data_IF_821547088545
#
_entry.id   IF_821547088545
#
_cell.length_a   1.000
_cell.length_b   1.000
_cell.length_c   1.000
_cell.angle_alpha   90.00
_cell.angle_beta   90.00
_cell.angle_gamma   90.00
#
_symmetry.space_group_name_H-M   'P 1'
#
loop_
_entity.id
_entity.type
_entity.pdbx_description
1 polymer ?
#
# COMPACT_ATOMS: atom_id res chain seq x y z
N UNK A 1 -4.44 8.64 -1.00
CA UNK A 1 -4.43 10.15 -0.49
C UNK A 1 -3.14 10.59 0.28
N UNK A 2 -2.95 9.67 1.31
CA UNK A 2 -1.83 9.85 1.86
C UNK A 2 -0.47 9.93 0.98
N UNK A 3 -0.41 8.24 0.35
CA UNK A 3 1.04 8.62 -0.21
C UNK A 3 0.97 9.46 -1.22
N UNK A 4 -0.09 10.16 -2.27
CA UNK A 4 0.32 11.19 -2.92
C UNK A 4 0.13 12.85 -1.62
N UNK A 5 -0.07 12.61 -0.51
CA UNK A 5 0.17 13.85 -0.19
C UNK A 5 1.85 13.71 0.30
N UNK A 6 1.80 12.45 0.79
CA UNK A 6 3.67 12.39 1.00
C UNK A 6 4.68 12.87 0.36
N UNK A 7 3.92 12.04 -1.04
CA UNK A 7 4.57 12.19 -2.40
C UNK A 7 5.02 14.11 -2.54
N UNK A 8 3.97 14.73 -2.66
CA UNK A 8 3.91 16.53 -2.65
C UNK A 8 5.17 17.19 -1.79
N UNK A 9 4.48 16.53 -0.25
CA UNK A 9 5.47 17.34 0.48
C UNK A 9 7.00 16.64 0.44
N UNK A 10 7.18 15.57 -0.02
CA UNK A 10 8.87 15.19 -0.30
C UNK A 10 9.15 15.78 -2.08
N UNK A 11 8.43 17.00 -2.21
CA UNK A 11 8.41 17.65 -3.45
C UNK A 11 9.29 16.25 -5.04
N UNK A 12 8.52 15.16 -4.57
CA UNK A 12 8.03 13.91 -5.38
C UNK A 12 7.05 13.95 -6.49
N UNK A 13 5.97 14.96 -6.04
CA UNK A 13 4.52 15.52 -6.66
C UNK A 13 4.39 16.79 -6.69
N UNK A 14 4.26 17.65 -8.34
CA UNK A 14 3.57 19.11 -8.24
C UNK A 14 2.17 19.41 -7.74
N UNK A 15 1.85 20.18 -7.37
CA UNK A 15 0.49 20.72 -7.56
C UNK A 15 -0.14 20.57 -6.10
N UNK A 16 -1.91 20.61 -6.38
CA UNK A 16 -2.32 20.35 -5.08
C UNK A 16 -2.79 18.87 -5.42
N UNK A 17 -3.19 17.97 -3.96
CA UNK A 17 -3.44 16.97 -3.55
C UNK A 17 -4.70 16.37 -4.60
N UNK A 18 -5.79 17.22 -4.88
CA UNK A 18 -6.81 17.08 -5.95
C UNK A 18 -6.16 16.55 -7.31
N UNK A 19 -5.50 17.86 -7.80
CA UNK A 19 -4.48 17.51 -9.18
C UNK A 19 -3.89 16.15 -8.76
N UNK A 20 -2.96 16.00 -8.40
CA UNK A 20 -2.39 14.54 -8.20
C UNK A 20 -3.27 13.66 -8.35
N UNK A 21 -4.40 13.34 -7.71
CA UNK A 21 -5.18 12.33 -7.43
C UNK A 21 -6.30 12.42 -9.12
N UNK A 22 -6.35 13.44 -9.28
CA UNK A 22 -7.49 13.55 -10.76
C UNK A 22 -5.66 13.08 -11.63
N UNK A 23 -5.24 13.47 -11.83
CA UNK A 23 -3.87 13.30 -12.74
C UNK A 23 -3.34 11.93 -12.88
N UNK A 24 -3.31 11.55 -11.71
CA UNK A 24 -2.52 9.92 -11.55
C UNK A 24 -1.21 9.99 -11.16
N UNK A 25 -0.56 11.05 -11.45
CA UNK A 25 0.82 11.10 -11.60
C UNK A 25 1.71 10.51 -10.44
N UNK A 26 0.68 10.18 -9.08
CA UNK A 26 1.73 9.37 -7.90
C UNK A 26 1.76 8.13 -8.18
N UNK A 27 0.85 7.48 -9.42
CA UNK A 27 1.12 6.20 -10.02
C UNK A 27 2.67 6.16 -10.51
N UNK A 28 3.23 6.66 -10.56
CA UNK A 28 4.36 6.67 -11.02
C UNK A 28 5.34 6.01 -10.01
N UNK A 29 5.04 6.16 -8.94
CA UNK A 29 5.91 5.87 -7.34
C UNK A 29 4.93 4.86 -7.07
N UNK A 30 3.67 4.52 -7.22
CA UNK A 30 2.86 3.53 -6.70
C UNK A 30 1.70 3.02 -7.96
N UNK A 31 2.35 1.81 -8.38
CA UNK A 31 1.87 1.08 -10.19
C UNK A 31 0.94 -0.16 -9.67
N UNK A 32 0.91 -0.21 -8.50
CA UNK A 32 -0.19 -1.55 -8.27
C UNK A 32 -1.18 -1.05 -7.18
N UNK A 33 -1.77 -1.93 -7.16
CA UNK A 33 -3.24 -2.17 -5.56
C UNK A 33 -2.76 -2.14 -4.65
N UNK A 34 -3.28 -1.81 -4.05
CA UNK A 34 -3.76 -1.82 -2.24
C UNK A 34 -3.28 -3.36 -1.80
N UNK A 35 -3.72 -4.23 -2.51
CA UNK A 35 -4.15 -5.83 -2.04
C UNK A 35 -5.08 -6.16 -3.06
N UNK A 36 -4.96 -7.91 -2.82
CA UNK A 36 -5.67 -8.63 -3.60
C UNK A 36 -6.37 -9.94 -2.37
N UNK A 37 -7.17 -10.48 -2.81
CA UNK A 37 -7.63 -12.25 -1.58
C UNK A 37 -6.18 -12.55 -1.59
N UNK A 38 -6.39 -13.33 -0.43
CA UNK A 38 -5.33 -14.32 0.30
C UNK A 38 -6.15 -15.53 0.73
N UNK A 39 -5.44 -16.62 0.09
CA UNK A 39 -6.36 -18.19 0.81
C UNK A 39 -5.44 -19.19 0.41
N UNK A 40 -5.93 -20.22 -0.58
CA UNK A 40 -5.00 -21.31 -0.93
C UNK A 40 -3.79 -21.39 -2.05
N UNK A 41 -4.54 -19.97 -2.77
CA UNK A 41 -3.47 -19.09 -3.44
C UNK A 41 -3.07 -18.01 -3.32
N UNK A 42 -1.91 -17.27 -3.32
CA UNK A 42 -1.49 -15.97 -3.06
C UNK A 42 -1.94 -15.18 -3.78
N UNK A 43 -2.69 -14.93 -4.72
CA UNK A 43 -3.41 -14.09 -5.56
C UNK A 43 -5.03 -15.05 -5.54
N UNK A 44 -5.83 -15.21 -4.54
CA UNK A 44 -6.84 -16.22 -4.27
C UNK A 44 -8.09 -15.83 -5.36
N UNK A 45 -8.85 -16.89 -5.42
CA UNK A 45 -9.65 -16.75 -6.21
C UNK A 45 -11.16 -15.94 -5.82
N UNK A 46 -12.22 -15.54 -6.52
CA UNK A 46 -12.88 -14.39 -6.06
C UNK A 46 -13.55 -13.41 -7.10
N UNK A 47 -14.88 -12.73 -7.35
CA UNK A 47 -14.99 -11.71 -8.13
C UNK A 47 -14.58 -10.43 -7.20
N UNK A 48 -13.82 -9.64 -7.33
CA UNK A 48 -13.67 -8.39 -7.13
C UNK A 48 -14.82 -7.24 -6.86
N UNK A 49 -15.60 -8.03 -8.31
CA UNK A 49 -16.90 -6.80 -8.91
C UNK A 49 -17.80 -7.93 -9.01
N UNK A 50 -19.17 -7.36 -8.90
CA UNK A 50 -20.57 -7.55 -8.54
C UNK A 50 -21.86 -6.56 -9.10
N UNK A 51 -21.93 -7.31 -10.11
CA UNK A 51 -22.79 -6.13 -10.86
C UNK A 51 -22.36 -4.64 -11.53
N UNK A 52 -20.97 -5.19 -11.92
CA UNK A 52 -20.32 -3.74 -11.90
C UNK A 52 -19.80 -2.94 -11.16
N UNK A 53 -20.56 -2.85 -9.82
CA UNK A 53 -19.79 -2.33 -8.47
C UNK A 53 -18.86 -2.82 -7.86
N UNK A 54 -18.15 -2.89 -7.06
CA UNK A 54 -16.94 -3.06 -5.88
C UNK A 54 -17.69 -3.98 -4.85
N UNK A 55 -17.22 -5.15 -4.67
CA UNK A 55 -17.61 -6.19 -3.94
C UNK A 55 -17.26 -5.42 -2.79
N UNK A 56 -18.59 -5.64 -2.03
CA UNK A 56 -19.13 -5.17 -0.45
C UNK A 56 -17.54 -6.43 0.18
N UNK A 57 -17.33 -5.72 1.12
CA UNK A 57 -16.30 -7.10 2.43
C UNK A 57 -17.30 -7.41 2.92
N UNK A 58 -17.47 -8.45 3.46
CA UNK A 58 -17.85 -9.71 4.56
C UNK A 58 -16.94 -10.49 5.17
N UNK A 59 -17.63 -10.32 7.23
CA UNK A 59 -16.72 -11.15 7.61
C UNK A 59 -16.52 -12.95 6.79
N UNK A 60 -15.47 -13.44 7.36
CA UNK A 60 -14.78 -14.23 6.53
C UNK A 60 -13.77 -14.58 5.25
N UNK A 61 -13.55 -12.83 4.82
CA UNK A 61 -12.81 -12.70 3.17
C UNK A 61 -11.76 -12.67 4.43
N UNK A 62 -10.41 -12.99 3.44
CA UNK A 62 -9.64 -12.69 3.50
C UNK A 62 -8.05 -11.95 2.38
N UNK A 63 -7.40 -10.98 3.08
CA UNK A 63 -7.08 -10.21 2.45
C UNK A 63 -5.99 -9.43 2.50
N UNK A 64 -4.56 -8.91 1.40
CA UNK A 64 -3.31 -8.18 1.59
C UNK A 64 -3.93 -7.11 1.96
N UNK A 65 -3.25 -6.39 2.51
CA UNK A 65 -3.06 -4.92 3.19
C UNK A 65 -1.58 -4.10 2.23
N UNK A 66 -1.18 -3.90 1.35
CA UNK A 66 -0.13 -3.79 1.20
C UNK A 66 0.32 -2.40 0.00
N UNK A 67 0.21 -1.40 0.61
CA UNK A 67 0.81 0.15 -0.26
C UNK A 67 2.47 0.15 -0.14
N UNK A 68 2.63 0.47 -1.33
CA UNK A 68 3.80 0.68 -1.24
C UNK A 68 4.71 2.24 -1.66
N UNK A 69 5.88 2.26 -2.15
CA UNK A 69 6.82 3.40 -2.79
C UNK A 69 7.91 2.91 -3.66
N UNK A 70 8.16 3.85 -4.57
CA UNK A 70 9.28 2.67 -5.68
C UNK A 70 9.78 3.92 -6.28
N UNK A 71 10.79 4.53 -6.17
CA UNK A 71 11.73 5.64 -6.09
C UNK A 71 12.69 5.31 -7.67
N UNK A 72 12.41 5.44 -8.43
CA UNK A 72 13.88 5.38 -9.59
C UNK A 72 13.93 6.45 -9.79
N UNK A 73 15.69 6.51 -10.30
CA UNK A 73 16.50 7.32 -10.76
C UNK A 73 16.02 8.37 -12.01
N UNK A 74 15.90 9.50 -11.97
CA UNK A 74 15.24 10.22 -13.38
C UNK A 74 15.02 11.95 -12.81
N UNK A 75 15.05 12.56 -13.96
CA UNK A 75 14.62 14.17 -13.83
C UNK A 75 13.87 14.24 -12.80
N UNK A 76 14.19 15.47 -11.93
CA UNK A 76 12.93 15.61 -10.74
C UNK A 76 13.23 15.16 -9.59
N UNK A 77 13.71 13.95 -9.73
CA UNK A 77 13.62 13.19 -8.33
C UNK A 77 14.82 13.06 -7.55
N UNK A 78 14.59 14.25 -6.25
CA UNK A 78 15.72 13.89 -5.68
C UNK A 78 16.85 12.99 -5.71
N UNK A 79 18.26 13.29 -5.43
CA UNK A 79 18.95 11.64 -5.71
C UNK A 79 19.42 10.91 -4.37
N UNK A 80 18.74 12.01 -2.93
CA UNK A 80 18.74 10.91 -1.94
C UNK A 80 17.85 10.14 -1.84
N UNK A 81 16.39 9.86 -2.58
CA UNK A 81 15.45 9.12 -2.87
C UNK A 81 15.42 7.79 -3.91
N UNK A 82 16.81 7.99 -4.73
CA UNK A 82 16.81 7.47 -5.71
C UNK A 82 17.03 5.91 -5.86
N UNK A 83 16.66 4.55 -6.19
CA UNK A 83 16.50 3.36 -5.91
C UNK A 83 15.88 3.08 -4.40
N UNK A 84 15.27 3.73 -3.81
CA UNK A 84 14.64 3.09 -2.36
C UNK A 84 13.22 2.33 -2.78
N UNK A 85 13.12 1.39 -2.58
CA UNK A 85 11.91 0.98 -2.94
C UNK A 85 11.30 0.55 -1.61
N UNK A 86 9.92 1.20 -0.73
CA UNK A 86 9.03 -0.01 0.15
C UNK A 86 8.06 -0.13 0.15
N UNK A 87 7.68 -1.46 0.72
CA UNK A 87 6.22 -1.81 0.61
C UNK A 87 6.01 -2.42 2.43
N UNK A 88 5.21 -2.38 2.68
CA UNK A 88 4.88 -2.49 4.32
C UNK A 88 3.43 -3.70 3.94
N UNK A 89 3.56 -4.73 3.98
CA UNK A 89 1.96 -5.88 3.58
C UNK A 89 1.72 -6.45 5.52
N UNK A 90 0.31 -6.63 5.01
CA UNK A 90 -0.32 -7.26 6.39
C UNK A 90 -1.24 -8.17 5.65
N UNK A 91 -1.31 -9.25 5.57
CA UNK A 91 -2.56 -10.29 5.75
C UNK A 91 -3.71 -10.05 6.82
N UNK A 92 -5.18 -9.23 6.46
CA UNK A 92 -6.40 -9.11 7.18
C UNK A 92 -7.40 -9.99 6.84
N UNK A 93 -8.11 -10.86 7.93
CA UNK A 93 -9.50 -11.23 7.58
C UNK A 93 -10.46 -10.21 8.41
N UNK A 94 -11.21 -10.06 7.76
CA UNK A 94 -12.73 -9.35 7.87
C UNK A 94 -13.64 -10.39 8.71
N UNK A 95 -13.87 -9.45 10.01
CA UNK A 95 -14.39 -9.74 11.06
C UNK A 95 -15.99 -8.78 11.19
N UNK A 96 -17.08 -9.43 11.69
CA UNK A 96 -18.20 -9.03 12.24
C UNK A 96 -18.13 -7.50 12.35
N UNK A 97 -17.06 -7.08 13.39
CA UNK A 97 -16.42 -5.88 14.21
C UNK A 97 -15.67 -5.18 13.28
N UNK A 98 -15.10 -5.67 12.23
CA UNK A 98 -14.16 -5.37 11.56
C UNK A 98 -13.50 -5.89 11.17
N UNK A 99 -11.48 -5.74 11.37
CA UNK A 99 -11.14 -6.68 10.79
C UNK A 99 -9.98 -7.44 11.96
N UNK A 100 -9.05 -8.34 11.68
CA UNK A 100 -7.90 -8.88 12.45
C UNK A 100 -6.51 -8.73 11.67
N UNK A 101 -5.21 -8.71 12.15
CA UNK A 101 -4.69 -8.38 11.61
C UNK A 101 -3.69 -10.20 11.59
N UNK A 102 -3.16 -10.92 10.71
CA UNK A 102 -2.81 -12.28 10.97
C UNK A 102 -1.37 -11.67 11.12
N UNK A 103 -0.75 -10.86 10.35
CA UNK A 103 0.50 -10.77 10.62
C UNK A 103 1.62 -9.10 11.60
N UNK A 104 0.54 -9.50 12.52
CA UNK A 104 0.71 -7.94 13.36
C UNK A 104 1.83 -8.32 14.23
N UNK A 105 2.35 -9.28 14.59
CA UNK A 105 3.62 -9.40 15.05
C UNK A 105 4.95 -9.35 14.21
N UNK A 106 4.79 -8.99 12.98
CA UNK A 106 5.89 -8.21 12.69
C UNK A 106 6.46 -7.23 12.75
N UNK A 107 7.32 -6.81 13.08
CA UNK A 107 7.76 -5.55 13.32
C UNK A 107 7.63 -4.26 12.01
N UNK A 108 7.23 -3.11 12.29
CA UNK A 108 6.83 -1.99 11.26
C UNK A 108 6.92 -0.58 11.40
N UNK A 109 7.03 -0.50 13.01
CA UNK A 109 7.69 0.53 13.52
C UNK A 109 9.11 1.02 12.90
N UNK A 110 9.81 2.19 12.87
CA UNK A 110 10.86 2.23 12.71
C UNK A 110 11.56 1.96 13.79
N UNK A 111 11.52 2.14 15.38
CA UNK A 111 11.86 1.70 16.55
C UNK A 111 11.57 0.44 16.33
N UNK A 112 10.38 -0.85 16.15
CA UNK A 112 10.81 -2.04 16.60
C UNK A 112 11.48 -2.62 15.34
N UNK A 113 11.56 -1.93 13.95
CA UNK A 113 12.43 -2.61 13.33
C UNK A 113 13.85 -2.56 13.31
N UNK A 114 14.42 -1.13 13.88
CA UNK A 114 15.59 -0.83 14.17
C UNK A 114 16.00 -2.06 15.58
N UNK A 115 15.08 -2.23 16.57
CA UNK A 115 14.85 -3.00 17.78
C UNK A 115 15.71 -4.33 17.13
N UNK A 116 14.78 -4.77 16.55
CA UNK A 116 14.67 -6.48 15.73
C UNK A 116 16.17 -6.65 15.12
N UNK A 117 16.79 -5.49 14.11
CA UNK A 117 17.85 -6.03 14.18
C UNK A 117 18.83 -5.62 14.88
N UNK A 118 18.86 -4.40 15.77
CA UNK A 118 20.18 -4.47 16.97
C UNK A 118 20.73 -5.91 17.49
N UNK A 119 22.07 -6.16 17.16
CA UNK A 119 22.64 -7.27 17.71
C UNK A 119 22.76 -7.03 19.27
#
# INVERSE_FOLDING_TARGET
>A
RVLAQGLIDLKLCEGSLDAVLESGTYKRFYMHRAGHWLGLDVHDVGLYRVDGESRLLEPGMALTVEPGCYIRPADKVPEEFWDIGVRIEDDVLVTAEGSENLTAATPKTISDVEAACAR
#
